data_IF_757863410969
#
_entry.id   IF_757863410969
#
_cell.length_a   1.000
_cell.length_b   1.000
_cell.length_c   1.000
_cell.angle_alpha   90.00
_cell.angle_beta   90.00
_cell.angle_gamma   90.00
#
_symmetry.space_group_name_H-M   'P 1'
#
loop_
_entity.id
_entity.type
_entity.pdbx_description
1 polymer ?
#
# COMPACT_ATOMS: atom_id res chain seq x y z
N UNK A 1 -4.52 23.03 27.13
CA UNK A 1 -5.35 23.03 26.01
C UNK A 1 -4.88 22.69 24.36
N UNK A 2 -3.64 23.32 23.68
CA UNK A 2 -3.14 23.11 22.76
C UNK A 2 -2.59 22.02 21.92
N UNK A 3 -2.04 21.07 23.13
CA UNK A 3 -1.83 19.49 22.44
C UNK A 3 -2.92 18.76 21.64
N UNK A 4 -4.37 19.02 22.25
CA UNK A 4 -5.18 18.33 21.37
C UNK A 4 -5.81 18.57 20.14
N UNK A 5 -5.69 19.79 20.34
CA UNK A 5 -5.86 20.52 18.91
C UNK A 5 -5.48 20.68 17.88
N UNK A 6 -3.99 20.86 18.36
CA UNK A 6 -3.15 20.37 17.20
C UNK A 6 -2.76 18.94 16.59
N UNK A 7 -3.56 17.86 17.59
CA UNK A 7 -3.50 16.49 17.32
C UNK A 7 -4.76 16.32 16.40
N UNK A 8 -5.67 17.06 17.14
CA UNK A 8 -7.34 17.05 16.35
C UNK A 8 -6.64 17.34 14.59
N UNK A 9 -6.37 18.51 14.46
CA UNK A 9 -6.03 19.20 13.45
C UNK A 9 -4.94 17.94 12.75
N UNK A 10 -4.44 17.75 12.92
CA UNK A 10 -3.72 16.69 12.16
C UNK A 10 -4.34 14.90 11.59
N UNK A 11 -5.36 14.54 13.17
CA UNK A 11 -6.01 13.71 12.80
C UNK A 11 -7.29 13.98 11.41
N UNK A 12 -7.57 15.55 11.73
CA UNK A 12 -8.47 15.41 10.95
C UNK A 12 -8.55 15.54 9.25
N UNK A 13 -7.14 16.41 9.21
CA UNK A 13 -6.60 16.65 8.10
C UNK A 13 -5.67 15.14 7.63
N UNK A 14 -5.63 14.24 8.47
CA UNK A 14 -5.02 12.61 8.11
C UNK A 14 -6.17 11.89 6.94
N UNK A 15 -7.10 11.85 8.20
CA UNK A 15 -8.65 11.28 7.48
C UNK A 15 -9.27 12.30 6.10
N UNK A 16 -8.86 13.19 6.10
CA UNK A 16 -9.19 14.10 4.95
C UNK A 16 -8.53 13.65 3.45
N UNK A 17 -6.99 13.38 3.71
CA UNK A 17 -6.08 13.26 2.24
C UNK A 17 -6.10 11.50 2.36
N UNK A 18 -6.34 10.73 3.55
CA UNK A 18 -6.66 8.99 3.32
C UNK A 18 -7.90 9.35 2.71
N UNK A 19 -9.35 10.03 2.58
CA UNK A 19 -10.12 9.87 2.33
C UNK A 19 -10.06 10.48 0.95
N UNK A 20 -9.61 11.02 0.64
CA UNK A 20 -9.53 12.19 -1.16
C UNK A 20 -8.52 10.90 -1.78
N UNK A 21 -7.55 10.48 -0.85
CA UNK A 21 -6.53 9.18 -1.76
C UNK A 21 -7.73 8.27 -2.06
N UNK A 22 -7.89 7.77 -1.34
CA UNK A 22 -9.05 6.37 -1.09
C UNK A 22 -10.05 6.60 -1.78
N UNK A 23 -10.91 7.09 -2.09
CA UNK A 23 -11.94 7.99 -3.31
C UNK A 23 -11.80 8.33 -4.46
N UNK A 24 -10.29 9.12 -4.65
CA UNK A 24 -9.55 8.98 -6.02
C UNK A 24 -9.64 7.62 -6.58
N UNK A 25 -8.84 6.84 -5.66
CA UNK A 25 -7.93 5.41 -6.37
C UNK A 25 -9.42 4.67 -6.20
N UNK A 26 -10.56 4.73 -5.64
CA UNK A 26 -11.80 3.97 -6.04
C UNK A 26 -12.12 4.18 -7.33
N UNK A 27 -12.37 5.59 -7.33
CA UNK A 27 -12.89 5.86 -8.92
C UNK A 27 -12.19 5.70 -10.04
N UNK A 28 -10.76 5.78 -9.77
CA UNK A 28 -9.90 5.63 -10.98
C UNK A 28 -9.47 4.76 -11.22
N UNK A 29 -9.38 3.56 -10.12
CA UNK A 29 -8.23 2.68 -10.44
C UNK A 29 -8.81 1.02 -10.86
N UNK A 30 -10.44 1.35 -10.20
CA UNK A 30 -10.94 0.12 -9.72
C UNK A 30 -12.26 -0.38 -10.86
N UNK A 31 -12.53 0.61 -11.85
CA UNK A 31 -12.90 0.30 -13.04
C UNK A 31 -13.08 -1.09 -13.81
N UNK A 32 -12.28 -1.98 -13.82
CA UNK A 32 -12.14 -2.92 -14.27
C UNK A 32 -10.81 -4.23 -13.51
N UNK A 33 -10.58 -3.72 -12.19
CA UNK A 33 -9.74 -4.50 -11.21
C UNK A 33 -10.29 -5.41 -10.02
N UNK A 34 -11.51 -5.57 -10.67
CA UNK A 34 -12.39 -6.91 -9.99
C UNK A 34 -11.70 -8.46 -9.56
N UNK A 35 -10.81 -9.00 -10.07
CA UNK A 35 -9.88 -10.47 -9.68
C UNK A 35 -8.63 -9.80 -9.60
N UNK A 36 -8.06 -9.24 -8.01
CA UNK A 36 -7.09 -10.14 -7.25
C UNK A 36 -6.76 -9.03 -5.94
N UNK A 37 -6.49 -8.12 -6.46
CA UNK A 37 -5.76 -7.30 -4.99
C UNK A 37 -6.08 -6.22 -4.34
N UNK A 38 -7.25 -6.06 -3.93
CA UNK A 38 -7.55 -4.61 -2.75
C UNK A 38 -6.63 -4.40 -1.81
N UNK A 39 -5.72 -5.17 -1.45
CA UNK A 39 -4.93 -4.46 -0.24
C UNK A 39 -3.70 -3.83 -0.90
N UNK A 40 -3.10 -3.88 -2.25
CA UNK A 40 -2.26 -3.09 -2.81
C UNK A 40 -2.62 -1.66 -2.52
N UNK A 41 -3.52 -1.34 -3.53
CA UNK A 41 -4.36 -0.21 -3.59
C UNK A 41 -3.95 0.45 -2.27
N UNK A 42 -4.92 -0.17 -1.40
CA UNK A 42 -5.01 0.25 0.24
C UNK A 42 -3.53 0.77 0.60
N UNK A 43 -2.63 -0.02 0.40
CA UNK A 43 -1.21 0.09 0.99
C UNK A 43 -0.47 1.29 0.24
N UNK A 44 -1.00 1.44 -1.12
CA UNK A 44 -0.85 2.66 -1.90
C UNK A 44 -1.16 3.94 -1.26
N UNK A 45 -2.58 3.87 -0.73
CA UNK A 45 -3.21 4.98 -0.67
C UNK A 45 -3.29 5.03 0.77
N UNK A 46 -2.47 4.75 1.81
CA UNK A 46 -1.96 4.69 3.36
C UNK A 46 -0.79 5.17 2.85
N UNK A 47 0.29 4.92 2.43
CA UNK A 47 1.52 5.63 2.10
C UNK A 47 1.69 7.37 1.79
N UNK A 48 0.38 7.29 0.56
CA UNK A 48 0.79 8.61 0.07
C UNK A 48 0.40 9.44 1.31
N UNK A 49 -1.27 9.46 2.12
CA UNK A 49 -1.46 9.52 3.49
C UNK A 49 -0.12 10.08 4.04
N UNK A 50 0.23 8.94 4.42
CA UNK A 50 1.40 9.41 5.56
C UNK A 50 2.19 10.26 4.94
N UNK A 51 2.96 10.54 3.63
CA UNK A 51 3.59 11.08 2.87
C UNK A 51 2.61 12.49 3.08
N UNK A 52 1.60 13.08 2.84
CA UNK A 52 0.74 14.54 3.28
C UNK A 52 0.74 14.23 4.42
N UNK A 53 0.90 13.75 5.31
CA UNK A 53 1.03 14.06 6.85
C UNK A 53 2.75 13.96 7.50
N UNK A 54 3.37 13.90 6.49
CA UNK A 54 4.82 14.52 6.84
C UNK A 54 5.36 16.22 6.36
N UNK A 55 4.99 16.60 5.14
CA UNK A 55 4.35 17.36 4.44
C UNK A 55 3.96 18.79 5.47
N UNK A 56 2.56 18.17 6.50
CA UNK A 56 1.70 18.56 7.06
C UNK A 56 2.46 19.39 8.69
N UNK A 57 3.23 18.03 8.99
CA UNK A 57 4.49 18.64 9.76
C UNK A 57 5.39 19.76 9.92
N UNK A 58 5.87 19.68 8.44
CA UNK A 58 6.83 20.54 7.92
C UNK A 58 5.99 21.70 7.68
N UNK A 59 4.65 21.76 7.50
CA UNK A 59 3.78 23.13 7.58
C UNK A 59 3.91 24.24 8.69
N UNK A 60 2.83 23.26 9.84
CA UNK A 60 3.14 23.09 10.89
C UNK A 60 4.41 24.05 11.87
N UNK A 61 5.47 23.44 11.56
CA UNK A 61 7.14 23.37 12.04
C UNK A 61 7.15 25.24 11.84
N UNK A 62 7.37 25.11 10.11
CA UNK A 62 7.21 27.07 9.39
C UNK A 62 5.88 28.28 10.13
N UNK A 63 5.01 27.68 10.54
CA UNK A 63 3.57 28.81 11.17
C UNK A 63 4.14 28.89 12.93
N UNK A 64 4.99 27.96 13.31
CA UNK A 64 5.38 27.80 14.72
C UNK A 64 4.16 27.69 15.59
N UNK A 65 3.01 27.20 15.43
CA UNK A 65 2.35 26.26 15.96
C UNK A 65 2.14 25.40 16.93
N UNK A 66 3.31 24.71 16.62
CA UNK A 66 3.56 23.61 17.01
C UNK A 66 4.24 23.05 18.01
N UNK A 67 4.36 22.88 19.58
CA UNK A 67 5.51 22.88 20.66
C UNK A 67 6.47 21.64 20.08
N UNK A 68 7.94 22.33 20.68
CA UNK A 68 9.22 21.36 20.39
C UNK A 68 9.20 19.73 20.47
N UNK A 69 8.56 19.37 21.86
CA UNK A 69 8.65 18.33 22.24
C UNK A 69 7.41 17.52 21.61
N UNK A 70 6.38 17.96 21.22
CA UNK A 70 5.32 17.42 20.17
C UNK A 70 6.20 17.16 19.17
N UNK A 71 6.51 17.68 18.32
CA UNK A 71 7.03 17.88 16.97
C UNK A 71 8.04 16.43 17.04
N UNK A 72 8.81 16.25 17.17
CA UNK A 72 9.95 15.10 17.31
C UNK A 72 9.35 13.81 17.22
N UNK A 73 8.57 13.44 18.35
CA UNK A 73 7.79 12.48 18.70
C UNK A 73 6.62 12.40 17.51
N UNK A 74 5.65 12.77 16.72
CA UNK A 74 5.15 12.48 15.69
C UNK A 74 6.01 12.49 14.16
N UNK A 75 6.96 13.30 14.22
CA UNK A 75 8.31 13.15 12.97
C UNK A 75 8.87 11.53 13.08
N UNK A 76 9.17 11.22 14.05
CA UNK A 76 9.76 10.02 14.59
C UNK A 76 8.69 9.13 14.28
N UNK A 77 7.32 8.78 15.07
CA UNK A 77 6.69 7.72 14.38
C UNK A 77 6.26 7.51 12.75
N UNK A 78 5.53 9.20 12.31
CA UNK A 78 5.57 9.28 10.73
C UNK A 78 6.56 8.30 10.09
N UNK A 79 8.23 8.65 10.33
CA UNK A 79 9.26 8.35 9.74
C UNK A 79 9.12 6.72 9.71
N UNK A 80 8.80 6.26 11.03
CA UNK A 80 8.81 4.56 11.29
C UNK A 80 7.66 4.26 10.99
N UNK A 81 6.62 4.51 10.30
CA UNK A 81 5.21 3.96 9.98
C UNK A 81 5.74 3.72 8.62
N UNK A 82 6.03 4.81 7.71
CA UNK A 82 6.25 4.83 6.30
C UNK A 82 7.34 4.20 6.10
N UNK A 83 8.64 3.94 6.97
CA UNK A 83 9.36 2.90 6.60
C UNK A 83 9.18 1.32 6.72
N UNK A 84 7.94 1.02 7.73
CA UNK A 84 7.72 -0.08 7.96
C UNK A 84 6.44 -0.99 6.82
N UNK A 85 5.72 0.10 6.35
CA UNK A 85 5.03 0.01 5.77
C UNK A 85 6.25 -0.49 4.08
N UNK A 86 6.94 0.18 4.13
CA UNK A 86 7.59 0.41 2.63
C UNK A 86 8.47 -0.82 2.25
N UNK A 87 9.12 -0.72 3.52
CA UNK A 87 10.43 -2.00 3.87
C UNK A 87 9.78 -3.64 4.16
N UNK A 88 8.49 -3.47 4.54
CA UNK A 88 8.14 -4.49 5.30
C UNK A 88 7.33 -5.25 4.19
N UNK A 89 5.86 -4.15 4.28
CA UNK A 89 4.47 -4.69 3.42
C UNK A 89 4.66 -4.92 1.98
N UNK A 90 5.93 -3.67 1.42
CA UNK A 90 5.68 -3.88 -0.18
C UNK A 90 6.36 -5.27 -0.88
N UNK A 91 7.55 -5.37 -0.02
CA UNK A 91 8.50 -6.84 -0.51
C UNK A 91 7.52 -8.13 0.25
N UNK A 92 6.73 -8.14 0.88
CA UNK A 92 6.10 -9.45 1.29
C UNK A 92 4.86 -9.27 0.54
N UNK A 93 4.41 -8.09 -0.51
CA UNK A 93 3.26 -8.39 -1.27
C UNK A 93 3.89 -8.10 -2.59
N UNK A 94 4.67 -8.10 -2.86
CA UNK A 94 5.23 -8.75 -4.06
C UNK A 94 5.64 -9.82 -3.99
N UNK A 95 6.24 -10.79 -3.06
CA UNK A 95 6.42 -12.26 -2.51
C UNK A 95 5.49 -13.11 -2.79
N UNK A 96 4.15 -12.62 -2.49
CA UNK A 96 3.33 -13.17 -2.37
C UNK A 96 2.38 -13.31 -3.91
N UNK A 97 2.33 -11.99 -4.44
CA UNK A 97 1.69 -12.32 -5.50
C UNK A 97 2.93 -13.02 -6.94
N UNK A 98 4.09 -13.42 -6.60
CA UNK A 98 5.36 -14.18 -7.71
C UNK A 98 4.71 -15.48 -7.09
N UNK A 99 4.21 -16.15 -5.58
CA UNK A 99 4.07 -17.54 -5.76
C UNK A 99 2.93 -17.54 -6.15
N UNK A 100 2.14 -16.55 -6.10
CA UNK A 100 0.59 -17.13 -6.68
C UNK A 100 0.85 -17.14 -8.74
N UNK A 101 1.43 -16.15 -8.81
CA UNK A 101 1.52 -16.50 -10.42
C UNK A 101 2.10 -17.99 -10.85
N UNK A 102 3.16 -18.16 -10.00
CA UNK A 102 3.67 -19.48 -10.18
C UNK A 102 3.33 -20.93 -10.23
N UNK A 103 2.43 -20.36 -9.21
CA UNK A 103 1.75 -22.28 -8.70
C UNK A 103 0.52 -21.95 -10.05
N UNK A 104 -0.33 -20.72 -10.26
CA UNK A 104 -1.09 -21.07 -11.47
C UNK A 104 -0.67 -21.05 -13.00
N UNK A 105 0.63 -20.82 -13.44
CA UNK A 105 1.42 -20.95 -14.51
C UNK A 105 1.98 -22.57 -14.62
N UNK A 106 1.79 -23.53 -13.39
CA UNK A 106 2.84 -24.68 -13.51
C UNK A 106 1.47 -25.47 -13.79
N UNK A 107 0.17 -25.56 -12.96
CA UNK A 107 -1.13 -26.28 -13.63
C UNK A 107 -1.09 -26.81 -14.63
N UNK A 108 -1.48 -25.58 -15.65
CA UNK A 108 -1.64 -26.06 -17.18
C UNK A 108 -0.62 -26.52 -17.88
N UNK A 109 0.92 -26.31 -17.60
CA UNK A 109 2.11 -26.64 -17.97
C UNK A 109 2.19 -28.41 -17.19
N UNK A 110 1.92 -28.46 -16.41
CA UNK A 110 2.09 -29.73 -15.79
C UNK A 110 1.31 -30.27 -16.87
N UNK A 111 0.29 -29.87 -17.09
CA UNK A 111 -0.87 -30.71 -18.09
C UNK A 111 -0.81 -31.28 -19.30
N UNK A 112 -0.54 -30.05 -19.98
CA UNK A 112 0.54 -30.42 -21.19
C UNK A 112 1.69 -31.16 -21.39
N UNK A 113 2.71 -30.97 -20.21
CA UNK A 113 3.43 -32.09 -20.02
C UNK A 113 3.03 -33.62 -19.93
N UNK A 114 2.07 -33.81 -19.50
CA UNK A 114 1.62 -35.13 -19.17
C UNK A 114 0.73 -35.73 -20.39
N UNK A 115 0.33 -34.56 -20.78
CA UNK A 115 -0.45 -35.18 -22.63
C UNK A 115 0.20 -35.20 -23.47
N UNK A 116 1.58 -34.18 -23.61
CA UNK A 116 2.26 -34.24 -24.69
C UNK A 116 3.28 -35.80 -24.44
N UNK A 117 3.14 -36.42 -23.25
CA UNK A 117 4.17 -37.92 -23.22
C UNK A 117 2.54 -39.36 -23.46
N UNK A 118 1.45 -38.53 -23.79
CA UNK A 118 0.47 -39.17 -24.52
C UNK A 118 0.27 -38.78 -25.76
N UNK A 119 1.11 -38.63 -27.00
CA UNK A 119 1.69 -38.64 -28.01
C UNK A 119 1.98 -40.62 -28.50
N UNK A 120 1.29 -41.36 -28.92
CA UNK A 120 1.66 -42.86 -29.18
C UNK A 120 2.68 -42.56 -30.69
N UNK A 121 3.49 -42.82 -30.10
CA UNK A 121 4.51 -43.68 -31.34
C UNK A 121 3.61 -45.00 -31.48
N UNK A 122 2.77 -44.75 -32.60
CA UNK A 122 2.15 -45.55 -33.65
C UNK A 122 2.51 -45.54 -35.25
N UNK A 123 3.18 -46.32 -35.52
CA UNK A 123 3.44 -46.35 -37.32
C UNK A 123 1.98 -46.53 -37.78
N UNK A 124 2.79 -45.68 -39.12
CA UNK A 124 1.28 -45.88 -40.35
C UNK A 124 2.40 -45.12 -41.31
#
# INVERSE_FOLDING_TARGET
MSFLIDSSIMITSQILFFGFGWLFFMRQLFKDYEIRQYVVQVIFSVTFAFSCTMFELIIFEILGVLNSSSRYFHWKMNLCVILLILVFMVPFYIGYFIVSNIRLLLSPLSQCINNDCFFPVSYG
#
